data_IF_532785062474
#
_entry.id   IF_532785062474
#
_cell.length_a   1.000
_cell.length_b   1.000
_cell.length_c   1.000
_cell.angle_alpha   90.00
_cell.angle_beta   90.00
_cell.angle_gamma   90.00
#
_symmetry.space_group_name_H-M   'P 1'
#
loop_
_entity.id
_entity.type
_entity.pdbx_description
1 polymer ?
#
# COMPACT_ATOMS: atom_id res chain seq x y z
N UNK A 1 32.53 -66.31 -5.11
CA UNK A 1 32.28 -65.07 -5.27
C UNK A 1 32.14 -64.45 -3.92
N UNK A 2 33.48 -64.75 -2.70
CA UNK A 2 33.04 -64.51 -1.55
C UNK A 2 34.22 -63.47 -1.16
N UNK A 3 34.78 -62.50 -2.01
CA UNK A 3 35.72 -61.36 -1.80
C UNK A 3 35.04 -59.98 -2.18
N UNK A 4 33.78 -60.24 -2.27
CA UNK A 4 33.35 -58.60 -2.74
C UNK A 4 33.08 -57.96 -1.80
N UNK A 5 32.19 -58.53 -0.91
CA UNK A 5 31.82 -58.14 0.16
C UNK A 5 33.10 -56.73 1.38
N UNK A 6 34.06 -57.36 1.61
CA UNK A 6 35.21 -56.66 2.08
C UNK A 6 35.37 -54.77 1.53
N UNK A 7 35.54 -55.48 0.20
CA UNK A 7 35.93 -54.44 -0.45
C UNK A 7 35.07 -53.29 -1.15
N UNK A 8 33.48 -54.02 -0.84
CA UNK A 8 32.36 -53.00 -1.03
C UNK A 8 32.83 -52.11 0.39
N UNK A 9 32.58 -52.61 1.44
CA UNK A 9 32.81 -52.16 2.73
C UNK A 9 33.85 -51.54 3.28
N UNK A 10 34.89 -51.80 2.75
CA UNK A 10 35.99 -50.50 3.16
C UNK A 10 35.75 -49.36 1.94
N UNK A 11 35.59 -49.46 0.44
CA UNK A 11 34.98 -48.23 0.14
C UNK A 11 33.95 -47.65 0.71
N UNK A 12 33.34 -48.09 1.30
CA UNK A 12 32.27 -47.48 1.76
C UNK A 12 32.43 -46.87 2.61
N UNK A 13 33.82 -47.38 4.04
CA UNK A 13 34.41 -46.73 4.91
C UNK A 13 35.34 -45.56 4.35
N UNK A 14 35.68 -45.71 3.17
CA UNK A 14 36.64 -44.71 2.60
C UNK A 14 36.32 -43.10 2.14
N UNK A 15 34.39 -43.59 1.78
CA UNK A 15 33.85 -42.72 0.81
C UNK A 15 33.31 -41.92 2.51
N UNK A 16 31.82 -42.30 2.91
CA UNK A 16 31.53 -42.23 4.19
C UNK A 16 31.75 -40.70 4.57
N UNK A 17 33.30 -40.19 5.55
CA UNK A 17 33.24 -39.17 5.52
C UNK A 17 33.42 -38.14 4.61
N UNK A 18 33.37 -38.18 3.41
CA UNK A 18 33.30 -37.30 2.46
C UNK A 18 31.94 -37.01 2.11
N UNK A 19 30.74 -37.93 1.82
CA UNK A 19 29.64 -38.13 1.68
C UNK A 19 28.84 -37.26 3.14
N UNK A 20 29.47 -37.57 4.11
CA UNK A 20 29.15 -36.93 5.54
C UNK A 20 28.91 -35.20 5.39
N UNK A 21 30.23 -35.13 4.82
CA UNK A 21 30.44 -33.43 5.18
C UNK A 21 30.12 -32.73 3.78
N UNK A 22 29.61 -33.59 2.79
CA UNK A 22 28.53 -32.91 1.87
C UNK A 22 27.41 -32.71 2.04
N UNK A 23 27.20 -33.51 2.95
CA UNK A 23 25.46 -33.41 3.39
C UNK A 23 25.57 -32.33 4.57
N UNK A 24 26.47 -31.95 5.71
CA UNK A 24 26.54 -30.67 6.26
C UNK A 24 26.47 -29.49 5.25
N UNK A 25 27.68 -29.86 4.35
CA UNK A 25 27.71 -28.39 3.39
C UNK A 25 26.13 -28.38 2.92
N UNK A 26 25.82 -29.38 1.98
CA UNK A 26 24.48 -29.08 1.63
C UNK A 26 23.49 -28.86 2.43
N UNK A 27 23.28 -29.12 3.72
CA UNK A 27 22.14 -28.74 4.95
C UNK A 27 22.77 -26.83 5.36
N UNK A 28 23.72 -26.73 5.92
CA UNK A 28 23.81 -25.52 5.57
C UNK A 28 23.99 -24.54 4.62
N UNK A 29 23.98 -25.00 3.20
CA UNK A 29 23.80 -24.20 2.63
C UNK A 29 22.36 -23.64 2.08
N UNK A 30 21.27 -24.66 2.44
CA UNK A 30 19.96 -24.82 2.67
C UNK A 30 19.70 -23.59 3.64
N UNK A 31 20.20 -23.79 4.81
CA UNK A 31 19.81 -22.79 5.97
C UNK A 31 20.32 -21.29 5.54
N UNK A 32 21.69 -21.61 5.03
CA UNK A 32 21.81 -20.31 4.80
C UNK A 32 20.42 -19.40 3.43
N UNK A 33 20.41 -20.27 2.58
CA UNK A 33 19.48 -19.97 1.51
C UNK A 33 17.58 -19.51 2.00
N UNK A 34 17.61 -20.18 3.05
CA UNK A 34 16.56 -20.36 3.77
C UNK A 34 16.10 -18.55 4.70
N UNK A 35 17.73 -18.66 5.32
CA UNK A 35 17.39 -16.96 6.16
C UNK A 35 17.42 -16.16 5.30
N UNK A 36 17.95 -16.03 3.94
CA UNK A 36 18.14 -15.04 3.06
C UNK A 36 17.18 -14.63 2.37
N UNK A 37 16.26 -16.10 2.25
CA UNK A 37 14.96 -15.87 1.71
C UNK A 37 14.26 -15.38 2.37
N UNK A 38 14.05 -15.68 3.65
CA UNK A 38 13.20 -15.10 4.72
C UNK A 38 13.62 -13.25 4.89
N UNK A 39 14.72 -13.04 4.69
CA UNK A 39 15.29 -11.95 5.23
C UNK A 39 14.60 -10.50 3.80
N UNK A 40 14.89 -11.19 2.51
CA UNK A 40 14.70 -10.58 1.28
C UNK A 40 12.79 -10.27 1.81
N UNK A 41 12.11 -11.62 2.37
CA UNK A 41 10.47 -11.32 1.66
C UNK A 41 9.97 -9.88 3.11
N UNK A 42 10.70 -10.16 4.01
CA UNK A 42 10.56 -9.49 5.34
C UNK A 42 10.75 -7.94 4.58
N UNK A 43 11.92 -7.85 4.01
CA UNK A 43 12.68 -6.55 3.72
C UNK A 43 11.13 -6.17 2.78
N UNK A 44 10.81 -6.71 1.37
CA UNK A 44 9.78 -6.72 0.40
C UNK A 44 8.40 -6.33 0.99
N UNK A 45 7.91 -7.25 1.95
CA UNK A 45 6.71 -6.56 2.96
C UNK A 45 6.52 -5.63 3.50
N UNK A 46 7.73 -5.21 3.85
CA UNK A 46 8.08 -3.87 4.38
C UNK A 46 8.10 -2.28 3.55
N UNK A 47 8.98 -2.75 2.85
CA UNK A 47 9.03 -1.68 1.35
C UNK A 47 7.41 -1.49 0.84
N UNK A 48 6.60 -2.71 0.82
CA UNK A 48 5.20 -2.23 0.22
C UNK A 48 4.61 -1.70 0.89
N UNK A 49 4.85 -2.09 2.29
CA UNK A 49 3.55 -1.41 3.59
C UNK A 49 4.11 0.35 3.24
N UNK A 50 5.67 0.68 3.11
CA UNK A 50 5.62 2.08 3.27
C UNK A 50 5.65 2.24 1.90
N UNK A 51 5.35 2.15 1.08
CA UNK A 51 5.36 2.58 -0.71
C UNK A 51 3.14 2.68 -0.35
N UNK A 52 2.42 1.72 -0.25
CA UNK A 52 0.94 1.66 0.20
C UNK A 52 0.47 3.21 1.10
N UNK A 53 1.49 3.38 2.01
CA UNK A 53 1.30 4.03 3.10
C UNK A 53 1.65 5.58 2.68
N UNK A 54 2.30 6.00 1.41
CA UNK A 54 3.02 7.07 0.52
C UNK A 54 1.96 7.05 -0.30
N UNK A 55 1.65 6.36 -0.93
CA UNK A 55 0.79 6.35 -1.56
C UNK A 55 -0.73 6.77 -1.40
N UNK A 56 -1.78 6.32 -0.50
CA UNK A 56 -2.76 6.68 0.57
C UNK A 56 -2.15 8.30 1.02
N UNK A 57 -1.00 8.77 1.23
CA UNK A 57 -1.06 10.17 1.67
C UNK A 57 -0.75 10.87 0.54
N UNK A 58 -0.60 10.23 -0.69
CA UNK A 58 -0.59 11.40 -1.97
C UNK A 58 -1.75 11.07 -2.70
N UNK A 59 -2.53 10.42 -1.99
CA UNK A 59 -4.24 10.60 -2.55
C UNK A 59 -5.00 11.52 -1.61
N UNK A 60 -4.77 11.42 -0.02
CA UNK A 60 -5.25 12.29 0.22
C UNK A 60 -5.19 13.59 0.32
N UNK A 61 -3.77 14.25 -0.37
CA UNK A 61 -2.84 15.28 -0.46
C UNK A 61 -3.39 15.56 -2.20
N UNK A 62 -3.86 15.09 -2.51
CA UNK A 62 -4.77 15.58 -4.00
C UNK A 62 -5.91 16.08 -3.73
N UNK A 63 -6.88 14.77 -3.30
CA UNK A 63 -8.05 14.98 -2.50
C UNK A 63 -8.23 16.70 -1.96
N UNK A 64 -7.35 16.69 -1.04
CA UNK A 64 -7.33 18.29 0.19
C UNK A 64 -7.01 19.41 -1.01
N UNK A 65 -6.17 19.21 -2.03
CA UNK A 65 -5.75 20.41 -3.15
C UNK A 65 -6.91 20.45 -3.81
N UNK A 66 -7.80 19.64 -4.36
CA UNK A 66 -8.83 19.74 -5.38
C UNK A 66 -10.17 20.35 -4.52
N UNK A 67 -9.91 20.20 -3.40
CA UNK A 67 -11.18 20.70 -2.41
C UNK A 67 -10.64 22.39 -2.01
N UNK A 68 -9.48 22.76 -1.59
CA UNK A 68 -8.78 23.96 -1.72
C UNK A 68 -8.94 24.87 -3.44
N UNK A 69 -8.93 24.50 -4.10
CA UNK A 69 -8.76 24.79 -5.86
C UNK A 69 -10.85 24.92 -5.60
N UNK A 70 -11.80 23.81 -5.31
CA UNK A 70 -13.05 24.01 -5.45
C UNK A 70 -13.34 25.68 -4.65
N UNK A 71 -12.63 25.56 -3.39
CA UNK A 71 -13.12 26.60 -2.43
C UNK A 71 -13.48 27.74 -3.14
N UNK A 72 -11.56 28.17 -3.37
CA UNK A 72 -11.40 29.29 -3.71
C UNK A 72 -12.19 29.67 -5.24
N UNK A 73 -12.74 28.58 -6.20
CA UNK A 73 -12.94 28.72 -6.98
C UNK A 73 -14.57 29.30 -6.56
N UNK A 74 -15.43 28.51 -6.09
CA UNK A 74 -16.59 29.15 -4.79
C UNK A 74 -16.74 30.59 -4.56
N UNK A 75 -15.69 31.01 -3.59
CA UNK A 75 -15.42 32.50 -3.40
C UNK A 75 -15.04 33.12 -4.24
N UNK A 76 -14.73 33.13 -5.74
CA UNK A 76 -14.46 33.73 -6.49
C UNK A 76 -15.76 34.05 -7.57
N UNK A 77 -16.71 32.57 -7.53
CA UNK A 77 -18.14 33.02 -8.08
C UNK A 77 -19.21 33.73 -7.32
N UNK A 78 -18.87 33.47 -5.99
CA UNK A 78 -19.75 34.58 -4.90
C UNK A 78 -19.27 36.24 -4.95
N UNK A 79 -18.71 36.37 -5.66
CA UNK A 79 -17.69 37.70 -5.79
C UNK A 79 -18.28 38.38 -7.07
N UNK A 80 -18.90 37.19 -7.86
CA UNK A 80 -19.64 37.80 -9.25
C UNK A 80 -21.09 38.58 -9.42
N UNK A 81 -21.41 39.77 -9.72
CA UNK A 81 -22.91 40.26 -9.74
C UNK A 81 -23.21 39.14 -11.16
N UNK A 82 -23.75 38.36 -10.07
CA UNK A 82 -24.88 37.42 -10.93
C UNK A 82 -26.39 37.34 -10.22
N UNK A 83 -27.01 37.28 -11.02
CA UNK A 83 -28.49 37.44 -10.58
C UNK A 83 -29.13 35.99 -9.59
N UNK A 84 -29.08 36.20 -8.56
CA UNK A 84 -29.40 34.81 -7.32
C UNK A 84 -30.24 34.12 -7.42
N UNK A 85 -31.13 34.50 -7.79
CA UNK A 85 -32.39 33.80 -8.34
C UNK A 85 -32.43 33.00 -9.81
N UNK A 86 -31.52 32.96 -10.56
CA UNK A 86 -30.89 32.33 -11.48
C UNK A 86 -30.96 31.06 -11.46
N UNK A 87 -31.95 30.44 -12.28
CA UNK A 87 -31.53 28.67 -12.54
C UNK A 87 -30.71 28.21 -12.98
N UNK A 88 -30.36 26.96 -11.97
CA UNK A 88 -29.09 26.33 -12.20
C UNK A 88 -29.80 24.80 -12.25
N UNK A 89 -30.20 23.98 -13.32
CA UNK A 89 -30.88 22.98 -13.22
C UNK A 89 -32.45 22.67 -12.20
N UNK A 90 -32.08 22.14 -11.61
CA UNK A 90 -33.74 22.01 -10.68
C UNK A 90 -33.53 23.16 -9.10
N UNK A 91 -32.35 24.25 -9.18
CA UNK A 91 -31.87 24.74 -8.22
C UNK A 91 -31.99 26.28 -8.38
N UNK A 92 -32.09 27.38 -7.35
CA UNK A 92 -31.27 28.13 -7.72
C UNK A 92 -30.12 28.43 -7.49
N UNK A 93 -29.34 29.93 -8.36
CA UNK A 93 -27.58 29.81 -8.44
C UNK A 93 -28.04 29.89 -6.87
N UNK A 94 -28.37 30.51 -5.99
CA UNK A 94 -28.16 30.78 -4.69
C UNK A 94 -28.24 29.77 -3.34
N UNK A 95 -29.27 28.72 -3.37
CA UNK A 95 -29.38 27.29 -3.22
C UNK A 95 -28.07 26.49 -3.59
N UNK A 96 -27.66 26.45 -4.65
CA UNK A 96 -26.70 25.63 -5.36
C UNK A 96 -25.43 26.37 -4.57
N UNK A 97 -24.68 27.46 -5.10
CA UNK A 97 -24.08 27.78 -3.52
C UNK A 97 -23.80 27.25 -2.43
N UNK A 98 -25.26 27.64 -1.91
CA UNK A 98 -25.38 26.67 -0.16
C UNK A 98 -24.83 25.86 -0.36
N UNK A 99 -25.39 24.80 -1.18
CA UNK A 99 -25.27 23.25 -1.13
C UNK A 99 -23.64 23.29 -1.28
N UNK A 100 -23.17 23.91 -2.54
CA UNK A 100 -21.87 23.66 -2.75
C UNK A 100 -20.69 24.06 -1.52
N UNK A 101 -20.78 24.89 -0.62
CA UNK A 101 -20.59 25.21 0.65
C UNK A 101 -20.40 23.80 1.42
N UNK A 102 -21.86 23.75 1.80
CA UNK A 102 -21.81 22.80 2.71
C UNK A 102 -21.32 21.53 2.20
N UNK A 103 -21.06 20.90 0.82
CA UNK A 103 -20.88 20.01 0.67
C UNK A 103 -19.09 20.03 0.69
N UNK A 104 -18.25 21.39 0.22
CA UNK A 104 -17.04 21.60 0.62
C UNK A 104 -16.12 21.12 2.13
N UNK A 105 -17.68 22.25 3.32
CA UNK A 105 -17.22 21.91 4.71
C UNK A 105 -17.01 20.50 5.26
N UNK A 106 -17.99 19.10 4.54
CA UNK A 106 -17.90 18.04 4.71
C UNK A 106 -17.07 17.10 3.99
N UNK A 107 -16.70 17.59 2.85
CA UNK A 107 -15.42 16.47 2.34
C UNK A 107 -14.03 17.02 2.24
N UNK A 108 -13.55 17.95 3.08
CA UNK A 108 -11.91 17.86 3.46
C UNK A 108 -11.68 17.11 3.87
N UNK A 109 -10.44 16.41 3.93
CA UNK A 109 -9.84 15.51 4.72
C UNK A 109 -9.51 15.53 5.84
N UNK A 110 -8.76 16.92 6.18
CA UNK A 110 -8.17 17.70 7.44
C UNK A 110 -9.63 18.30 8.44
N UNK A 111 -11.07 18.30 8.20
CA UNK A 111 -11.75 18.36 8.81
C UNK A 111 -11.99 17.64 10.01
N UNK A 112 -11.73 16.17 9.43
CA UNK A 112 -11.68 14.51 10.65
C UNK A 112 -10.70 14.73 11.70
N UNK A 113 -10.14 15.60 11.37
CA UNK A 113 -8.97 15.68 12.11
C UNK A 113 -7.33 14.90 12.05
N UNK A 114 -6.28 15.36 12.40
CA UNK A 114 -4.90 15.06 12.19
C UNK A 114 -4.53 13.62 12.28
N UNK A 115 -5.28 13.12 13.20
CA UNK A 115 -5.81 12.15 14.32
C UNK A 115 -6.26 10.41 13.57
N UNK A 116 -7.32 11.37 12.89
CA UNK A 116 -8.22 10.10 12.10
C UNK A 116 -7.41 10.24 10.49
N UNK A 117 -6.91 10.60 10.03
CA UNK A 117 -6.01 10.96 8.61
C UNK A 117 -4.70 10.02 9.14
N UNK A 118 -4.11 10.41 10.01
CA UNK A 118 -2.88 9.19 10.33
C UNK A 118 -3.29 7.97 10.30
N UNK A 119 -4.81 7.40 11.21
CA UNK A 119 -5.37 6.06 11.48
C UNK A 119 -5.59 6.02 10.08
N UNK A 120 -6.26 6.24 8.81
CA UNK A 120 -6.63 5.60 7.78
C UNK A 120 -5.17 5.44 6.65
N UNK A 121 -4.12 5.75 7.34
CA UNK A 121 -3.05 5.67 6.31
C UNK A 121 -2.46 4.47 7.13
N UNK A 122 -2.80 4.28 8.31
CA UNK A 122 -1.81 3.45 9.06
C UNK A 122 -2.81 2.25 8.82
N UNK A 123 -3.38 1.97 8.55
CA UNK A 123 -4.67 1.03 8.02
C UNK A 123 -4.48 0.30 6.95
N UNK A 124 -3.27 0.54 5.98
CA UNK A 124 -3.19 0.29 5.02
C UNK A 124 -2.43 -0.79 5.07
N UNK A 125 -2.58 -1.89 5.38
CA UNK A 125 -1.53 -3.40 5.59
C UNK A 125 -1.42 -3.43 4.30
N UNK A 126 -2.38 -3.74 3.21
CA UNK A 126 -2.79 -4.28 1.88
C UNK A 126 -3.38 -3.29 0.39
N UNK A 127 -2.48 -2.17 -0.11
CA UNK A 127 -3.49 -1.87 -1.28
C UNK A 127 -4.41 -2.99 -2.16
N UNK A 128 -5.88 -3.42 -1.52
CA UNK A 128 -6.84 -3.35 -2.21
C UNK A 128 -7.33 -1.71 -2.94
N UNK A 129 -7.15 -1.30 -4.18
CA UNK A 129 -7.93 -0.68 -4.69
C UNK A 129 -9.34 -0.23 -5.10
N UNK A 130 -9.97 0.11 -4.12
CA UNK A 130 -11.48 0.43 -4.04
C UNK A 130 -11.28 1.63 -5.06
N UNK A 131 -11.48 1.59 -6.51
CA UNK A 131 -12.09 2.20 -7.33
C UNK A 131 -13.15 1.45 -7.46
N UNK A 132 -14.10 2.14 -7.24
CA UNK A 132 -15.87 2.70 -6.61
C UNK A 132 -15.82 2.26 -8.65
N UNK A 133 -16.70 1.35 -8.75
CA UNK A 133 -16.75 1.10 -10.07
C UNK A 133 -18.33 2.38 -10.47
N UNK A 134 -18.21 3.46 -11.59
CA UNK A 134 -19.15 4.06 -11.64
C UNK A 134 -19.85 2.97 -12.35
N UNK A 135 -21.72 3.44 -12.00
CA UNK A 135 -22.60 2.77 -12.52
C UNK A 135 -23.38 4.17 -12.89
#
# INVERSE_FOLDING_TARGET
>A
MENLLPEIFDTIQRVAPILADRTKERLEKRRLEEIAAHERYLAEQERKRDNNRWQRFLELADSWQQHEQARHFLAALTQLEIERDTSVGDMTLAEWLTWAEGHLASGNPLNHGVEALFSDIEKITSYTSFKKPIY
#
